data_IF_376265853523
#
_entry.id   IF_376265853523
#
_cell.length_a   1.000
_cell.length_b   1.000
_cell.length_c   1.000
_cell.angle_alpha   90.00
_cell.angle_beta   90.00
_cell.angle_gamma   90.00
#
_symmetry.space_group_name_H-M   'P 1'
#
loop_
_entity.id
_entity.type
_entity.pdbx_description
1 polymer ?
#
# COMPACT_ATOMS: atom_id res chain seq x y z
N UNK A 1 -32.62 15.13 -22.30
CA UNK A 1 -33.26 16.33 -22.50
C UNK A 1 -34.02 16.17 -21.07
N UNK A 2 -33.87 17.42 -20.61
CA UNK A 2 -34.86 17.50 -18.58
C UNK A 2 -36.13 18.27 -18.91
N UNK A 3 -37.21 18.32 -18.43
CA UNK A 3 -38.49 18.61 -18.56
C UNK A 3 -38.07 20.27 -17.95
N UNK A 4 -38.85 20.82 -19.03
CA UNK A 4 -38.54 22.35 -19.12
C UNK A 4 -39.52 23.45 -17.84
N UNK A 5 -38.82 23.97 -17.19
CA UNK A 5 -39.89 24.51 -16.01
C UNK A 5 -39.87 23.90 -15.12
N UNK A 6 -39.42 22.60 -14.61
CA UNK A 6 -39.15 21.56 -13.26
C UNK A 6 -38.66 22.30 -11.92
N UNK A 7 -37.86 23.17 -12.25
CA UNK A 7 -37.09 24.08 -11.34
C UNK A 7 -38.24 24.52 -10.58
N UNK A 8 -38.69 25.20 -11.56
CA UNK A 8 -39.50 26.64 -11.10
C UNK A 8 -40.97 26.13 -10.01
N UNK A 9 -41.29 24.51 -10.21
CA UNK A 9 -42.22 23.93 -9.56
C UNK A 9 -41.51 23.27 -8.34
N UNK A 10 -40.65 23.18 -8.55
CA UNK A 10 -39.71 22.13 -7.31
C UNK A 10 -38.99 23.11 -6.28
N UNK A 11 -39.39 24.89 -6.59
CA UNK A 11 -38.74 25.54 -5.50
C UNK A 11 -37.17 25.19 -5.49
N UNK A 12 -36.59 26.08 -4.39
CA UNK A 12 -35.24 25.97 -4.02
C UNK A 12 -34.63 25.01 -3.52
N UNK A 13 -35.75 23.57 -2.92
CA UNK A 13 -35.21 22.61 -2.37
C UNK A 13 -34.34 23.28 -0.58
N UNK A 14 -34.15 21.89 0.04
CA UNK A 14 -33.05 22.36 1.07
C UNK A 14 -31.61 21.80 0.83
N UNK A 15 -31.05 21.99 1.12
CA UNK A 15 -28.94 22.57 1.03
C UNK A 15 -28.39 21.85 1.88
N UNK A 16 -28.09 20.57 1.48
CA UNK A 16 -27.47 19.79 2.88
C UNK A 16 -25.78 19.57 2.15
N UNK A 17 -24.88 19.77 3.17
CA UNK A 17 -23.70 18.82 2.80
C UNK A 17 -24.04 17.64 2.83
N UNK A 18 -23.36 16.72 1.82
CA UNK A 18 -23.70 15.37 1.69
C UNK A 18 -23.56 14.49 2.41
N UNK A 19 -22.51 14.78 2.65
CA UNK A 19 -21.73 13.97 4.82
C UNK A 19 -22.80 14.07 5.35
N UNK A 20 -23.38 15.57 5.76
CA UNK A 20 -24.51 15.18 6.87
C UNK A 20 -26.12 14.55 6.33
N UNK A 21 -26.28 15.15 5.22
CA UNK A 21 -27.31 14.21 5.02
C UNK A 21 -27.15 12.55 4.60
N UNK A 22 -25.86 12.44 4.42
CA UNK A 22 -25.61 10.56 4.54
C UNK A 22 -25.88 9.92 5.58
N UNK A 23 -25.41 10.90 6.85
CA UNK A 23 -25.21 10.83 8.26
C UNK A 23 -26.12 10.55 8.73
N UNK A 24 -27.47 11.16 8.66
CA UNK A 24 -28.68 11.60 9.12
C UNK A 24 -29.54 10.36 8.34
N UNK A 25 -29.66 10.05 7.24
CA UNK A 25 -30.62 9.17 6.40
C UNK A 25 -30.22 7.57 6.38
N UNK A 26 -28.78 7.36 6.29
CA UNK A 26 -28.37 5.99 5.57
C UNK A 26 -27.28 5.20 6.46
N UNK A 27 -26.29 6.27 7.26
CA UNK A 27 -25.22 5.67 7.82
C UNK A 27 -26.09 4.82 9.32
N UNK A 28 -26.68 5.09 10.19
CA UNK A 28 -27.24 4.62 11.39
C UNK A 28 -27.75 3.09 10.70
N UNK A 29 -28.90 3.23 9.48
CA UNK A 29 -28.86 1.91 8.54
C UNK A 29 -28.05 0.84 8.36
N UNK A 30 -27.25 1.77 7.83
CA UNK A 30 -25.75 0.82 7.48
C UNK A 30 -25.39 -0.21 8.69
N UNK A 31 -25.12 0.65 9.69
CA UNK A 31 -24.28 0.14 11.08
C UNK A 31 -24.88 -0.72 11.76
N UNK A 32 -26.66 -1.00 11.15
CA UNK A 32 -27.51 -1.55 12.13
C UNK A 32 -27.51 -3.08 11.28
N UNK A 33 -27.20 -2.92 10.38
CA UNK A 33 -27.26 -4.18 9.29
C UNK A 33 -25.79 -4.82 8.86
N UNK A 34 -25.00 -4.10 9.31
CA UNK A 34 -23.69 -4.90 8.85
C UNK A 34 -22.73 -4.60 10.18
N UNK A 35 -21.61 -5.84 10.08
CA UNK A 35 -20.35 -5.71 11.00
C UNK A 35 -19.68 -4.65 10.80
N UNK A 36 -19.13 -4.25 11.83
CA UNK A 36 -18.10 -2.86 11.73
C UNK A 36 -16.66 -3.68 10.90
N UNK A 37 -16.68 -2.55 9.74
CA UNK A 37 -15.47 -3.60 9.12
C UNK A 37 -14.07 -3.18 9.51
N UNK A 38 -13.12 -4.15 9.23
CA UNK A 38 -11.64 -4.25 9.46
C UNK A 38 -11.10 -2.73 9.69
N UNK A 39 -10.22 -2.72 10.72
CA UNK A 39 -9.69 -1.12 10.38
C UNK A 39 -8.58 -1.10 9.42
N UNK A 40 -8.07 -2.23 9.45
CA UNK A 40 -6.90 -3.08 8.79
C UNK A 40 -7.43 -2.58 7.31
N UNK A 41 -8.27 -2.92 6.60
CA UNK A 41 -9.09 -2.90 5.55
C UNK A 41 -9.23 -1.58 5.02
N UNK A 42 -10.48 -0.72 6.26
CA UNK A 42 -10.42 0.11 5.89
C UNK A 42 -9.15 1.48 5.49
N UNK A 43 -8.09 0.92 6.18
CA UNK A 43 -7.17 1.79 6.18
C UNK A 43 -6.47 2.02 4.60
N UNK A 44 -6.09 0.48 4.38
CA UNK A 44 -6.11 0.19 2.75
C UNK A 44 -6.46 0.40 2.15
N UNK A 45 -8.11 0.18 2.15
CA UNK A 45 -9.16 0.76 1.31
C UNK A 45 -8.90 2.41 0.84
N UNK A 46 -8.72 3.41 1.65
CA UNK A 46 -8.58 5.05 1.74
C UNK A 46 -6.93 4.93 0.85
N UNK A 47 -5.96 4.08 1.09
CA UNK A 47 -4.97 4.42 0.22
C UNK A 47 -5.19 3.90 -0.71
N UNK A 48 -5.85 3.23 -1.20
CA UNK A 48 -6.12 2.53 -2.40
C UNK A 48 -6.64 3.85 -3.46
N UNK A 49 -7.73 3.90 -2.92
CA UNK A 49 -8.79 5.59 -3.18
C UNK A 49 -7.85 6.38 -3.42
N UNK A 50 -6.81 6.92 -2.96
CA UNK A 50 -6.18 8.38 -2.66
C UNK A 50 -5.44 8.51 -3.76
N UNK A 51 -4.70 7.25 -3.66
CA UNK A 51 -3.18 6.44 -5.35
C UNK A 51 -4.18 6.96 -6.40
N UNK A 52 -5.83 5.98 -6.28
CA UNK A 52 -6.01 6.43 -7.82
C UNK A 52 -6.60 7.50 -7.90
N UNK A 53 -7.18 8.49 -7.12
CA UNK A 53 -7.11 9.87 -7.32
C UNK A 53 -6.01 10.78 -7.46
N UNK A 54 -4.38 10.25 -7.59
CA UNK A 54 -3.62 10.93 -8.54
C UNK A 54 -3.12 9.78 -9.45
N UNK A 55 -4.01 9.44 -9.91
CA UNK A 55 -3.47 8.08 -10.81
C UNK A 55 -2.70 7.50 -11.09
N UNK A 56 -2.43 6.73 -9.57
CA UNK A 56 -1.05 6.30 -9.27
C UNK A 56 -1.17 4.77 -9.41
N UNK A 57 -1.04 3.72 -10.23
CA UNK A 57 -1.47 2.03 -10.32
C UNK A 57 -0.60 1.45 -9.01
N UNK A 58 -1.02 0.48 -8.39
CA UNK A 58 -0.87 0.31 -7.06
C UNK A 58 -0.85 -1.46 -7.52
N UNK A 59 0.62 -2.30 -7.05
CA UNK A 59 0.73 -3.60 -7.29
C UNK A 59 1.67 -3.86 -5.63
N UNK A 60 0.36 -4.78 -4.90
CA UNK A 60 0.54 -5.17 -3.88
C UNK A 60 1.52 -6.58 -3.83
N UNK A 61 2.72 -6.63 -3.37
CA UNK A 61 3.79 -7.31 -3.03
C UNK A 61 3.21 -8.60 -1.68
N UNK A 62 2.98 -9.29 -1.58
CA UNK A 62 3.11 -10.34 -0.09
C UNK A 62 4.39 -11.25 -0.21
N UNK A 63 4.86 -11.95 0.99
CA UNK A 63 6.13 -12.69 1.43
C UNK A 63 5.60 -13.82 0.53
N UNK A 64 6.46 -14.75 0.38
CA UNK A 64 6.44 -16.04 -0.18
C UNK A 64 6.85 -16.93 1.43
N UNK A 65 6.39 -18.63 1.05
CA UNK A 65 6.46 -19.42 2.37
C UNK A 65 7.93 -19.53 2.27
N UNK A 66 8.66 -19.34 1.40
CA UNK A 66 10.22 -19.79 1.68
C UNK A 66 11.07 -18.52 2.26
N UNK A 67 10.53 -17.75 3.84
CA UNK A 67 11.28 -17.72 4.42
C UNK A 67 12.05 -18.56 5.41
N UNK A 68 13.53 -18.74 5.64
CA UNK A 68 14.23 -19.39 6.38
C UNK A 68 13.83 -19.12 7.80
N UNK A 69 12.98 -19.82 8.76
CA UNK A 69 12.52 -20.34 9.59
C UNK A 69 13.54 -19.08 10.52
N UNK A 70 13.33 -17.46 10.79
CA UNK A 70 13.80 -16.76 11.83
C UNK A 70 13.40 -17.33 13.24
N UNK A 71 14.82 -18.07 13.79
CA UNK A 71 14.53 -19.03 14.85
C UNK A 71 13.98 -17.85 16.03
N UNK A 72 12.78 -17.93 16.68
CA UNK A 72 12.44 -17.22 17.98
C UNK A 72 13.26 -16.36 18.58
N UNK A 73 13.09 -14.64 17.76
CA UNK A 73 14.32 -14.23 18.99
C UNK A 73 13.76 -12.78 19.16
N UNK A 74 12.70 -12.86 20.02
CA UNK A 74 12.72 -11.52 20.90
C UNK A 74 12.20 -9.76 20.05
N UNK A 75 11.89 -10.22 18.45
CA UNK A 75 11.13 -8.65 18.39
C UNK A 75 9.91 -8.25 18.60
N UNK A 76 9.45 -7.23 18.88
CA UNK A 76 8.14 -7.29 18.61
C UNK A 76 7.84 -6.58 17.49
N UNK A 77 8.00 -7.02 16.44
CA UNK A 77 7.73 -6.29 15.42
C UNK A 77 7.20 -7.73 13.95
N UNK A 78 5.97 -7.24 13.68
CA UNK A 78 5.10 -8.40 12.55
C UNK A 78 4.63 -9.35 12.98
N UNK A 79 3.35 -8.74 13.64
CA UNK A 79 2.38 -9.64 14.11
C UNK A 79 1.85 -10.47 13.10
N UNK A 80 2.21 -12.02 12.85
CA UNK A 80 1.66 -12.81 11.34
C UNK A 80 0.03 -11.73 11.56
N UNK A 81 0.14 -11.35 10.26
CA UNK A 81 -1.29 -11.29 9.67
C UNK A 81 -2.13 -12.67 9.94
N UNK A 82 -3.02 -12.38 10.17
CA UNK A 82 -3.91 -13.69 10.73
C UNK A 82 -4.35 -13.77 9.18
N UNK A 83 -4.47 -15.64 9.00
CA UNK A 83 -4.42 -15.80 7.83
C UNK A 83 -6.12 -14.97 7.27
N UNK A 84 -7.09 -14.74 7.93
CA UNK A 84 -8.24 -14.52 7.77
C UNK A 84 -7.78 -12.92 7.05
N UNK A 85 -7.58 -12.31 7.76
CA UNK A 85 -6.97 -10.68 7.16
C UNK A 85 -6.51 -10.54 5.89
N UNK A 86 -5.89 -11.75 5.32
CA UNK A 86 -4.83 -11.84 4.37
C UNK A 86 -6.15 -12.43 3.43
N UNK A 87 -6.86 -12.94 3.74
CA UNK A 87 -7.87 -13.59 2.66
C UNK A 87 -9.07 -12.32 2.22
N UNK A 88 -9.58 -11.70 3.42
CA UNK A 88 -10.77 -10.65 3.36
C UNK A 88 -9.70 -9.76 2.78
N UNK A 89 -8.38 -9.33 2.69
CA UNK A 89 -7.63 -8.31 1.93
C UNK A 89 -7.37 -8.70 0.09
N UNK A 90 -7.22 -10.09 0.27
CA UNK A 90 -7.62 -10.34 -1.13
C UNK A 90 -8.56 -10.25 -2.17
N UNK A 91 -9.79 -10.86 -1.05
CA UNK A 91 -11.03 -10.84 -1.27
C UNK A 91 -11.63 -9.08 -1.68
N UNK A 92 -11.11 -8.30 -0.95
CA UNK A 92 -11.17 -6.34 -1.21
C UNK A 92 -10.50 -6.45 -2.86
N UNK A 93 -9.26 -6.36 -2.81
CA UNK A 93 -8.04 -6.42 -3.26
C UNK A 93 -8.81 -6.89 -5.47
N UNK A 94 -9.60 -7.98 -5.55
CA UNK A 94 -10.24 -8.62 -6.30
C UNK A 94 -11.67 -7.87 -6.48
N UNK A 95 -12.13 -7.55 -5.87
CA UNK A 95 -13.36 -6.21 -5.74
C UNK A 95 -13.36 -4.96 -6.62
N UNK A 96 -11.90 -4.28 -6.11
CA UNK A 96 -11.20 -3.34 -6.24
C UNK A 96 -10.73 -3.14 -8.04
N UNK A 97 -9.93 -4.75 -8.63
CA UNK A 97 -9.38 -5.25 -9.38
C UNK A 97 -8.00 -4.45 -9.01
N UNK A 98 -7.55 -4.07 -8.13
CA UNK A 98 -6.24 -4.12 -7.45
C UNK A 98 -4.92 -5.29 -7.78
N UNK A 99 -4.43 -5.16 -8.48
CA UNK A 99 -3.76 -6.03 -8.88
C UNK A 99 -2.37 -6.77 -7.37
N UNK A 100 -2.10 -7.64 -6.83
CA UNK A 100 -1.41 -8.12 -5.91
C UNK A 100 -0.84 -9.51 -6.31
N UNK A 101 0.60 -9.66 -6.14
CA UNK A 101 1.54 -11.00 -6.24
C UNK A 101 2.22 -11.64 -5.02
N UNK A 102 2.35 -12.89 -5.04
CA UNK A 102 3.12 -13.44 -4.04
C UNK A 102 4.50 -13.74 -4.73
N UNK A 103 5.22 -12.96 -3.21
CA UNK A 103 6.86 -13.60 -3.91
C UNK A 103 7.27 -14.57 -4.08
N UNK A 104 8.55 -15.24 -4.04
CA UNK A 104 8.70 -17.05 -4.34
C UNK A 104 9.39 -17.06 -3.02
N UNK A 105 10.05 -15.88 -2.25
CA UNK A 105 10.66 -15.09 -0.95
C UNK A 105 10.27 -14.02 -0.53
N UNK A 106 11.25 -13.24 -0.11
CA UNK A 106 10.42 -11.86 0.15
C UNK A 106 10.61 -10.89 -0.87
N UNK A 107 9.08 -10.19 -0.12
CA UNK A 107 8.41 -8.98 -1.01
C UNK A 107 9.51 -7.88 -1.43
N UNK A 108 10.06 -7.30 -0.94
CA UNK A 108 11.29 -6.41 -0.83
C UNK A 108 12.30 -6.86 -2.07
N UNK A 109 12.84 -7.80 -1.96
CA UNK A 109 13.67 -8.90 -3.43
C UNK A 109 12.53 -8.82 -4.19
N UNK A 110 11.56 -9.32 -4.25
CA UNK A 110 10.76 -9.45 -5.55
C UNK A 110 10.03 -7.70 -5.67
N UNK A 111 9.84 -6.81 -5.06
CA UNK A 111 9.74 -5.41 -5.54
C UNK A 111 10.91 -4.82 -6.35
N UNK A 112 11.84 -5.07 -5.70
CA UNK A 112 13.01 -4.43 -6.69
C UNK A 112 13.51 -5.31 -7.41
N UNK A 113 13.12 -6.41 -7.87
CA UNK A 113 13.63 -7.41 -9.55
C UNK A 113 12.14 -6.46 -9.59
N UNK A 114 10.92 -6.37 -10.09
CA UNK A 114 9.75 -6.17 -10.09
C UNK A 114 10.32 -4.52 -11.09
N UNK A 115 10.91 -4.01 -10.66
CA UNK A 115 11.29 -2.69 -10.50
C UNK A 115 12.50 -2.35 -11.78
N UNK A 116 13.34 -3.50 -11.63
CA UNK A 116 14.42 -3.93 -12.38
C UNK A 116 13.57 -4.25 -13.67
N UNK A 117 13.01 -5.22 -13.79
CA UNK A 117 12.52 -5.33 -15.06
C UNK A 117 11.40 -4.23 -15.98
N UNK A 118 11.16 -3.06 -15.19
CA UNK A 118 9.97 -2.26 -15.75
C UNK A 118 9.02 -2.56 -15.55
N UNK A 119 8.67 -3.25 -14.59
CA UNK A 119 6.37 -3.52 -14.46
C UNK A 119 6.45 -2.56 -13.71
N UNK A 120 7.14 -2.01 -12.53
CA UNK A 120 7.15 -1.07 -11.30
C UNK A 120 7.67 0.18 -11.32
N UNK A 121 8.06 1.10 -11.42
CA UNK A 121 8.55 2.87 -11.30
C UNK A 121 9.11 2.92 -10.10
N UNK A 122 8.49 2.44 -9.23
CA UNK A 122 9.05 2.62 -7.39
C UNK A 122 8.65 1.59 -6.33
N UNK A 123 9.31 1.72 -5.47
CA UNK A 123 9.03 0.72 -4.52
C UNK A 123 8.82 1.08 -3.70
N UNK A 124 7.53 1.33 -2.39
CA UNK A 124 6.82 1.66 -1.26
C UNK A 124 7.59 1.04 -0.70
N UNK A 125 8.52 1.06 -0.27
CA UNK A 125 9.07 0.28 1.81
C UNK A 125 8.94 1.79 2.79
N UNK A 126 8.76 0.77 3.95
CA UNK A 126 9.72 0.95 5.41
C UNK A 126 11.03 1.22 5.63
N UNK A 127 11.32 -0.05 4.95
CA UNK A 127 12.64 -0.32 5.61
C UNK A 127 13.42 -0.18 4.02
N UNK A 128 14.90 -0.23 4.09
CA UNK A 128 15.72 0.38 2.91
C UNK A 128 16.29 -1.10 2.28
N UNK A 129 15.75 -2.57 2.68
CA UNK A 129 16.82 -3.58 2.05
C UNK A 129 16.35 -3.79 1.04
N UNK A 130 15.15 -3.04 0.19
CA UNK A 130 14.83 -2.92 -1.14
C UNK A 130 16.07 -2.66 -1.98
N UNK A 131 16.76 -1.72 -1.44
CA UNK A 131 17.77 -0.64 -2.02
C UNK A 131 19.01 -1.67 -2.17
N UNK A 132 19.13 -2.89 -1.13
CA UNK A 132 20.30 -3.97 -1.47
C UNK A 132 19.75 -4.65 -2.04
N UNK A 133 18.35 -5.07 -2.81
CA UNK A 133 18.54 -6.09 -3.49
C UNK A 133 18.26 -5.09 -5.07
N UNK A 134 18.71 -4.34 -4.89
CA UNK A 134 18.90 -2.96 -6.36
C UNK A 134 17.49 -2.78 -6.75
N UNK A 135 17.26 -2.26 -5.93
CA UNK A 135 15.77 -1.31 -6.00
C UNK A 135 16.51 0.46 -6.70
N UNK A 136 15.87 0.97 -7.25
CA UNK A 136 16.69 2.34 -8.02
C UNK A 136 15.80 4.00 -7.04
N UNK A 137 14.99 3.30 -7.23
CA UNK A 137 13.71 4.37 -6.31
C UNK A 137 12.93 3.90 -5.36
N UNK A 138 13.08 4.06 -3.89
CA UNK A 138 12.48 3.70 -3.03
C UNK A 138 12.04 5.11 -2.56
N UNK A 139 10.36 4.34 -2.17
CA UNK A 139 9.49 5.52 -1.65
C UNK A 139 9.19 5.33 -0.39
N UNK A 140 9.20 6.08 0.75
CA UNK A 140 8.91 5.90 2.29
C UNK A 140 8.02 7.07 2.78
N UNK A 141 6.94 6.62 3.57
CA UNK A 141 5.86 7.57 4.23
C UNK A 141 6.80 8.33 4.89
N UNK A 142 6.51 9.72 4.81
CA UNK A 142 7.28 10.83 5.78
C UNK A 142 7.15 10.62 7.02
N UNK A 143 8.04 10.63 8.05
CA UNK A 143 7.79 11.20 9.54
C UNK A 143 7.97 12.28 9.97
N UNK A 144 6.91 13.10 10.32
CA UNK A 144 7.00 14.55 10.91
C UNK A 144 8.18 14.51 12.15
N UNK A 145 8.25 15.67 12.01
CA UNK A 145 9.41 16.47 13.89
C UNK A 145 8.75 15.53 14.80
N UNK A 146 7.25 15.70 15.14
CA UNK A 146 6.63 15.09 16.26
C UNK A 146 6.48 13.59 15.94
N UNK A 147 7.43 12.80 15.14
CA UNK A 147 7.08 11.54 15.23
C UNK A 147 5.92 10.77 14.41
N UNK A 148 5.18 11.51 14.22
CA UNK A 148 3.92 11.13 13.69
C UNK A 148 4.32 10.77 11.71
N UNK A 149 3.69 9.28 11.43
CA UNK A 149 4.03 8.36 10.34
C UNK A 149 2.80 9.72 9.11
N UNK A 150 3.34 10.27 8.59
CA UNK A 150 2.38 10.54 7.22
C UNK A 150 2.34 9.87 5.74
N UNK A 151 1.42 9.05 5.89
CA UNK A 151 1.19 8.33 4.96
C UNK A 151 0.87 8.68 3.44
N UNK A 152 0.35 9.83 3.51
CA UNK A 152 -0.64 10.18 2.05
C UNK A 152 -0.78 11.88 1.43
N UNK A 153 0.63 12.26 2.21
CA UNK A 153 0.00 13.96 2.41
C UNK A 153 1.99 14.26 2.00
N UNK A 154 2.60 13.78 2.17
CA UNK A 154 3.98 14.04 2.44
C UNK A 154 5.07 11.80 2.27
N UNK A 155 5.59 12.43 1.07
CA UNK A 155 6.93 10.84 1.18
C UNK A 155 8.22 11.60 1.17
N UNK A 156 8.82 10.51 1.14
CA UNK A 156 10.08 10.58 1.21
C UNK A 156 10.72 9.58 0.11
N UNK A 157 11.44 10.11 -0.69
CA UNK A 157 12.33 9.57 -1.70
C UNK A 157 13.61 9.35 -1.80
N UNK A 158 14.03 8.36 -2.19
CA UNK A 158 15.23 7.64 -1.68
C UNK A 158 15.76 7.24 -3.34
N UNK A 159 17.24 7.77 -3.78
CA UNK A 159 17.67 7.23 -5.11
C UNK A 159 18.82 6.43 -5.18
N UNK A 160 18.94 5.10 -5.42
CA UNK A 160 20.02 4.27 -5.28
C UNK A 160 21.44 4.95 -5.98
N UNK A 161 21.51 5.87 -6.54
CA UNK A 161 22.59 6.61 -7.17
C UNK A 161 22.82 7.59 -6.07
N UNK A 162 22.08 8.28 -5.37
CA UNK A 162 22.73 9.10 -3.93
C UNK A 162 22.85 8.58 -3.12
N UNK A 163 22.13 7.51 -2.64
CA UNK A 163 22.62 6.87 -1.31
C UNK A 163 23.38 6.05 -1.13
N UNK A 164 23.60 4.59 -1.92
CA UNK A 164 24.45 3.61 -2.06
C UNK A 164 25.87 4.31 -1.82
N UNK A 165 26.41 5.27 -2.63
CA UNK A 165 27.88 5.85 -2.46
C UNK A 165 27.98 6.88 -1.01
N UNK A 166 26.92 6.95 -0.69
CA UNK A 166 27.30 7.52 1.43
C UNK A 166 27.94 6.38 2.42
N UNK A 167 27.36 5.19 1.92
CA UNK A 167 27.31 4.28 2.66
C UNK A 167 28.70 3.17 2.29
N UNK A 168 29.45 3.70 1.22
CA UNK A 168 30.63 2.48 0.40
C UNK A 168 29.87 1.62 0.02
N UNK A 169 28.74 1.24 -0.29
CA UNK A 169 28.27 -0.34 -0.62
C UNK A 169 27.88 0.00 -1.80
N UNK A 170 29.39 -1.11 -2.59
CA UNK A 170 29.08 -1.24 -3.50
C UNK A 170 27.67 -2.19 -4.30
N UNK A 171 27.10 -1.57 -5.66
CA UNK A 171 26.53 -2.69 -6.14
C UNK A 171 26.37 -4.06 -6.51
N UNK A 172 28.25 -4.22 -6.78
CA UNK A 172 29.24 -5.41 -7.01
C UNK A 172 29.05 -6.12 -5.56
N UNK A 173 29.28 -5.75 -4.62
CA UNK A 173 29.27 -6.32 -3.30
C UNK A 173 28.02 -6.93 -2.75
N UNK A 174 27.06 -6.22 -2.83
CA UNK A 174 25.82 -7.06 -2.90
C UNK A 174 25.29 -8.18 -3.93
N UNK A 175 25.18 -8.40 -4.90
CA UNK A 175 25.10 -8.89 -5.94
C UNK A 175 26.18 -10.59 -5.87
N UNK A 176 27.28 -10.42 -4.84
CA UNK A 176 28.14 -11.32 -4.69
C UNK A 176 27.62 -12.63 -3.70
N UNK A 177 26.44 -12.08 -2.83
CA UNK A 177 25.42 -12.22 -1.83
C UNK A 177 24.44 -13.20 -2.01
N UNK A 178 24.12 -12.55 -3.02
CA UNK A 178 22.35 -13.18 -4.03
C UNK A 178 22.45 -14.25 -4.99
N UNK A 179 23.31 -14.44 -5.66
CA UNK A 179 23.25 -15.40 -6.42
C UNK A 179 23.48 -16.58 -5.94
N UNK A 180 23.99 -17.04 -4.95
CA UNK A 180 23.65 -18.00 -4.03
C UNK A 180 22.15 -18.45 -3.70
N UNK A 181 21.10 -17.68 -4.01
CA UNK A 181 19.81 -17.82 -3.64
C UNK A 181 19.05 -18.34 -4.67
N UNK A 182 19.58 -18.22 -5.87
CA UNK A 182 18.77 -18.14 -6.94
C UNK A 182 18.79 -19.71 -7.83
N UNK A 183 20.01 -20.31 -7.04
CA UNK A 183 20.49 -21.57 -8.08
C UNK A 183 20.46 -22.47 -6.79
N UNK A 184 19.93 -22.82 -5.66
CA UNK A 184 19.50 -23.80 -4.51
C UNK A 184 18.38 -24.04 -3.92
#
# INVERSE_FOLDING_TARGET
MGITGLWDVLGKGEVHRMEDYAAAHWVQRIREGEPAASPIEKTILWRVLKFWRLNIQLLFVTDGMRKPAKGRWGGRGGGKLDDDCIKMLHQMFDRLKVPYHRAPGEAEAECARLQQLGVVDAVWSDDGDCLMFGCTTMIKAHRSSAGKKEWLERITVYKADTVLPRFDLDRDSLHSGMLGWLTS
#
